data_IF_350398335452
#
_entry.id   IF_350398335452
#
_cell.length_a   1.000
_cell.length_b   1.000
_cell.length_c   1.000
_cell.angle_alpha   90.00
_cell.angle_beta   90.00
_cell.angle_gamma   90.00
#
_symmetry.space_group_name_H-M   'P 1'
#
loop_
_entity.id
_entity.type
_entity.pdbx_description
1 polymer ?
#
# COMPACT_ATOMS: atom_id res chain seq x y z
N UNK A 1 12.04 18.36 7.54
CA UNK A 1 11.39 16.98 6.20
C UNK A 1 12.81 16.59 6.05
N UNK A 2 12.56 15.11 6.70
CA UNK A 2 13.59 14.07 5.87
C UNK A 2 13.73 14.13 4.64
N UNK A 3 14.58 14.02 4.00
CA UNK A 3 15.18 13.87 2.57
C UNK A 3 14.51 12.31 2.06
N UNK A 4 13.61 12.78 1.11
CA UNK A 4 13.08 11.55 0.29
C UNK A 4 14.62 10.39 -0.07
N UNK A 5 14.50 9.89 1.06
CA UNK A 5 15.85 8.54 0.32
C UNK A 5 15.21 8.13 -0.82
N UNK A 6 16.73 8.22 -1.41
CA UNK A 6 16.66 7.26 -2.76
C UNK A 6 15.72 6.06 -3.11
N UNK A 7 15.64 5.36 -2.07
CA UNK A 7 14.81 4.22 -1.76
C UNK A 7 13.18 4.15 -1.81
N UNK A 8 12.85 5.17 -1.43
CA UNK A 8 11.66 5.89 -1.38
C UNK A 8 10.91 6.03 -2.72
N UNK A 9 11.66 7.07 -3.49
CA UNK A 9 11.65 7.33 -4.88
C UNK A 9 11.66 5.84 -5.90
N UNK A 10 12.51 5.24 -5.62
CA UNK A 10 12.37 3.88 -6.62
C UNK A 10 11.36 2.84 -6.33
N UNK A 11 10.55 2.80 -5.21
CA UNK A 11 10.14 1.85 -4.78
C UNK A 11 8.10 2.33 -5.30
N UNK A 12 8.58 4.05 -5.50
CA UNK A 12 7.14 4.92 -5.89
C UNK A 12 7.02 4.81 -7.75
N UNK A 13 8.22 4.90 -7.63
CA UNK A 13 8.76 4.51 -8.92
C UNK A 13 8.56 3.35 -10.28
N UNK A 14 8.54 1.92 -9.07
CA UNK A 14 8.84 0.97 -9.26
C UNK A 14 6.98 0.40 -9.63
N UNK A 15 6.16 0.73 -8.80
CA UNK A 15 4.56 0.88 -8.57
C UNK A 15 4.29 1.29 -10.06
N UNK A 16 4.49 2.91 -10.66
CA UNK A 16 4.54 2.76 -11.65
C UNK A 16 5.01 2.58 -13.04
N UNK A 17 6.30 2.14 -12.36
CA UNK A 17 6.59 1.00 -13.80
C UNK A 17 5.45 0.01 -13.74
N UNK A 18 5.38 -0.52 -12.91
CA UNK A 18 4.20 -1.61 -13.24
C UNK A 18 3.11 -1.38 -13.67
N UNK A 19 2.53 -0.27 -13.43
CA UNK A 19 0.94 0.59 -13.81
C UNK A 19 1.06 0.51 -15.67
N UNK A 20 2.80 1.07 -15.99
CA UNK A 20 2.93 1.03 -17.68
C UNK A 20 3.30 -0.12 -18.24
N UNK A 21 3.96 -1.45 -17.09
CA UNK A 21 4.28 -2.38 -18.25
C UNK A 21 2.82 -3.07 -18.06
N UNK A 22 1.92 -3.33 -16.91
CA UNK A 22 0.36 -3.94 -17.03
C UNK A 22 -0.21 -3.09 -18.46
N UNK A 23 0.00 -1.75 -18.53
CA UNK A 23 -0.94 -1.03 -19.86
C UNK A 23 -0.58 -1.97 -20.84
N UNK A 24 1.05 -1.63 -21.28
CA UNK A 24 1.55 -2.10 -22.52
C UNK A 24 1.26 -3.73 -22.93
N UNK A 25 1.93 -4.63 -22.14
CA UNK A 25 1.46 -5.93 -22.37
C UNK A 25 -0.49 -6.03 -22.22
N UNK A 26 -1.11 -5.48 -21.80
CA UNK A 26 -2.58 -5.74 -22.10
C UNK A 26 -3.04 -5.01 -23.26
N UNK A 27 -2.80 -4.07 -23.86
CA UNK A 27 -2.73 -2.92 -25.02
C UNK A 27 -2.23 -3.56 -26.60
N UNK A 28 -1.05 -3.47 -26.00
CA UNK A 28 -0.28 -3.79 -27.46
C UNK A 28 0.13 -6.00 -27.86
N UNK A 29 0.05 -6.12 -29.36
CA UNK A 29 -0.04 -7.13 -29.61
C UNK A 29 1.73 -7.61 -29.03
N UNK A 30 2.08 -9.00 -29.17
CA UNK A 30 3.19 -9.62 -28.31
C UNK A 30 4.12 -9.36 -29.33
N UNK A 31 4.08 -8.70 -30.53
CA UNK A 31 5.09 -8.96 -31.40
C UNK A 31 5.81 -7.57 -31.17
N UNK A 32 5.12 -6.47 -30.30
CA UNK A 32 5.46 -4.89 -30.51
C UNK A 32 5.77 -4.94 -29.26
N UNK A 33 5.80 -6.11 -28.00
CA UNK A 33 5.97 -5.79 -26.66
C UNK A 33 7.52 -4.89 -26.22
N UNK A 34 8.49 -4.85 -26.96
CA UNK A 34 9.71 -4.76 -26.84
C UNK A 34 9.67 -3.80 -27.82
N UNK A 35 8.89 -3.19 -28.96
CA UNK A 35 9.43 -2.43 -29.76
C UNK A 35 9.16 -0.60 -29.21
N UNK A 36 11.00 -0.08 -28.51
CA UNK A 36 10.55 1.01 -27.33
C UNK A 36 12.10 1.48 -28.12
N UNK A 37 11.75 2.72 -28.47
CA UNK A 37 12.89 3.86 -28.54
C UNK A 37 14.05 4.16 -27.16
N UNK A 38 14.91 4.98 -27.47
CA UNK A 38 15.61 5.32 -25.95
C UNK A 38 14.55 6.41 -25.22
N UNK A 39 13.89 7.35 -26.81
CA UNK A 39 12.74 8.24 -26.25
C UNK A 39 11.80 7.68 -25.20
N UNK A 40 11.00 6.58 -26.15
CA UNK A 40 10.01 5.70 -25.26
C UNK A 40 10.73 5.54 -23.92
N UNK A 41 11.87 4.94 -23.32
CA UNK A 41 12.41 4.35 -22.23
C UNK A 41 12.27 5.60 -21.60
N UNK A 42 12.85 6.95 -22.15
CA UNK A 42 13.09 8.07 -20.52
C UNK A 42 11.43 8.52 -20.68
N UNK A 43 10.76 8.36 -21.95
CA UNK A 43 9.47 9.22 -21.49
C UNK A 43 8.91 8.35 -20.21
N UNK A 44 8.81 6.94 -20.39
CA UNK A 44 7.89 5.74 -19.10
C UNK A 44 8.92 5.94 -18.16
N UNK A 45 10.06 6.28 -17.85
CA UNK A 45 10.83 6.87 -16.54
C UNK A 45 10.23 7.55 -15.89
N UNK A 46 9.99 8.91 -16.53
CA UNK A 46 9.60 10.05 -16.16
C UNK A 46 8.15 9.91 -15.54
N UNK A 47 7.22 8.93 -16.60
CA UNK A 47 6.13 8.97 -16.05
C UNK A 47 5.40 7.75 -14.91
N UNK A 48 6.42 6.38 -15.09
CA UNK A 48 6.75 5.82 -14.05
C UNK A 48 6.59 6.52 -12.14
N UNK A 49 7.70 7.32 -12.34
CA UNK A 49 8.11 8.25 -11.64
C UNK A 49 6.62 8.99 -10.75
N UNK A 50 5.98 10.14 -11.81
CA UNK A 50 5.12 10.50 -11.53
C UNK A 50 3.72 9.50 -11.42
N UNK A 51 3.42 8.67 -11.93
CA UNK A 51 2.48 7.61 -11.74
C UNK A 51 2.22 6.92 -10.48
N UNK A 52 3.64 6.34 -10.00
CA UNK A 52 3.51 5.43 -8.75
C UNK A 52 4.09 6.42 -7.52
N UNK A 53 4.36 7.82 -7.94
CA UNK A 53 4.03 8.61 -6.70
C UNK A 53 2.40 8.80 -6.40
N UNK A 54 1.84 9.46 -7.63
CA UNK A 54 0.55 9.64 -7.58
C UNK A 54 -0.41 8.29 -7.20
N UNK A 55 -0.24 7.30 -7.20
CA UNK A 55 -0.93 6.19 -6.78
C UNK A 55 -0.39 5.98 -5.49
N UNK A 56 0.75 6.32 -4.78
CA UNK A 56 0.94 5.92 -3.36
C UNK A 56 0.62 6.69 -2.84
N UNK A 57 0.06 8.35 -3.28
CA UNK A 57 -0.52 9.36 -2.29
C UNK A 57 -2.02 8.96 -2.62
N UNK A 58 -2.59 8.68 -3.26
CA UNK A 58 -4.19 8.22 -3.50
C UNK A 58 -4.10 7.02 -2.53
N UNK A 59 -3.17 6.09 -2.50
CA UNK A 59 -3.46 5.03 -1.59
C UNK A 59 -3.62 5.38 -0.33
N UNK A 60 -2.14 6.33 0.72
CA UNK A 60 -2.51 6.78 1.27
C UNK A 60 -3.59 7.59 2.22
N UNK A 61 -3.79 8.45 1.03
CA UNK A 61 -4.80 9.17 1.34
C UNK A 61 -6.53 9.08 1.29
N UNK A 62 -6.71 7.86 0.55
CA UNK A 62 -8.26 7.83 0.66
C UNK A 62 -8.45 6.29 0.48
N UNK A 63 -7.22 5.02 -0.12
CA UNK A 63 -7.74 3.58 -0.17
C UNK A 63 -7.36 3.31 1.58
N UNK A 64 -6.11 3.80 1.76
CA UNK A 64 -5.71 2.85 2.76
C UNK A 64 -6.42 3.22 4.13
N UNK A 65 -7.10 4.50 4.60
CA UNK A 65 -7.86 4.76 5.80
C UNK A 65 -9.11 3.56 6.02
N UNK A 66 -10.04 3.18 5.11
CA UNK A 66 -11.18 1.98 5.23
C UNK A 66 -10.29 0.79 5.65
N UNK A 67 -8.90 0.60 4.53
CA UNK A 67 -8.54 -0.88 4.54
C UNK A 67 -8.05 -0.99 6.29
N UNK A 68 -7.30 -0.14 6.88
CA UNK A 68 -6.77 0.15 8.18
C UNK A 68 -7.50 -0.32 9.14
N UNK A 69 -9.01 0.59 8.99
CA UNK A 69 -10.54 0.26 9.41
C UNK A 69 -10.66 -0.93 9.89
N UNK A 70 -11.34 -2.07 8.70
CA UNK A 70 -11.52 -2.95 8.79
C UNK A 70 -10.65 -4.11 8.67
N UNK A 71 -8.85 -4.03 8.84
CA UNK A 71 -8.17 -4.78 9.70
C UNK A 71 -8.13 -4.72 11.06
N UNK A 72 -8.40 -3.19 11.55
CA UNK A 72 -8.79 -3.28 13.07
C UNK A 72 -9.93 -3.97 13.71
N UNK A 73 -10.99 -3.90 12.52
CA UNK A 73 -12.41 -4.87 13.08
C UNK A 73 -12.05 -5.84 13.08
N UNK A 74 -11.01 -6.67 12.39
CA UNK A 74 -11.35 -8.04 12.16
C UNK A 74 -10.20 -8.32 13.48
N UNK A 75 -9.58 -7.40 13.84
CA UNK A 75 -8.40 -7.59 15.13
C UNK A 75 -9.18 -7.92 16.49
N UNK A 76 -10.41 -6.66 16.19
CA UNK A 76 -11.39 -6.91 17.79
C UNK A 76 -12.37 -8.00 17.56
N UNK A 77 -12.74 -8.97 17.01
CA UNK A 77 -13.29 -9.94 16.72
C UNK A 77 -12.34 -10.90 17.49
N UNK A 78 -11.25 -11.27 17.56
CA UNK A 78 -10.08 -12.04 17.66
C UNK A 78 -9.55 -11.55 19.14
N UNK A 79 -9.47 -10.20 19.44
CA UNK A 79 -8.79 -9.78 20.83
C UNK A 79 -9.74 -9.04 21.94
N UNK A 80 -10.87 -8.93 21.40
CA UNK A 80 -11.97 -8.72 22.03
C UNK A 80 -11.52 -7.09 22.81
N UNK A 81 -10.72 -6.42 21.73
CA UNK A 81 -10.97 -4.45 21.88
C UNK A 81 -12.67 -4.11 21.48
N UNK A 82 -12.60 -3.41 21.63
CA UNK A 82 -13.82 -2.07 20.95
C UNK A 82 -13.50 -1.94 19.83
N UNK A 83 -14.64 -2.63 19.06
CA UNK A 83 -14.74 -2.44 17.43
C UNK A 83 -14.80 -1.14 17.40
N UNK A 84 -13.84 -0.91 16.11
CA UNK A 84 -13.90 0.71 15.79
C UNK A 84 -15.68 0.61 14.24
N UNK A 85 -15.92 2.29 14.46
CA UNK A 85 -17.38 2.52 13.96
C UNK A 85 -16.92 2.50 12.85
N UNK A 86 -18.26 1.43 12.13
CA UNK A 86 -17.75 1.08 10.16
C UNK A 86 -18.58 2.30 9.40
N UNK A 87 -19.24 2.96 10.48
CA UNK A 87 -20.34 4.11 9.97
C UNK A 87 -19.31 4.86 8.59
N UNK A 88 -19.96 4.89 7.10
CA UNK A 88 -18.80 5.28 5.85
C UNK A 88 -18.15 6.90 6.39
N UNK A 89 -19.01 7.44 6.99
CA UNK A 89 -18.25 9.14 7.34
C UNK A 89 -17.04 9.15 8.20
N UNK A 90 -16.97 7.83 8.94
CA UNK A 90 -16.42 7.59 9.56
C UNK A 90 -15.04 6.66 8.80
N UNK A 91 -15.17 6.54 7.67
CA UNK A 91 -14.20 5.82 7.75
C UNK A 91 -12.42 5.85 6.81
N UNK A 92 -12.69 7.52 6.82
CA UNK A 92 -11.42 8.61 6.80
C UNK A 92 -11.34 9.45 7.98
N UNK A 93 -12.01 9.16 8.91
CA UNK A 93 -11.48 9.79 9.87
C UNK A 93 -10.31 8.80 10.74
N UNK A 94 -9.60 9.68 11.45
CA UNK A 94 -8.88 9.44 12.81
C UNK A 94 -9.19 8.36 13.46
N UNK A 95 -9.05 7.25 14.18
CA UNK A 95 -9.82 6.23 14.96
C UNK A 95 -8.64 6.52 15.89
N UNK A 96 -9.72 6.54 17.27
CA UNK A 96 -8.56 6.65 18.64
C UNK A 96 -7.95 5.45 18.86
N UNK A 97 -7.57 4.09 18.35
CA UNK A 97 -6.98 3.39 18.11
C UNK A 97 -5.53 3.75 17.51
N UNK A 98 -5.91 4.08 16.29
CA UNK A 98 -4.94 5.13 15.02
C UNK A 98 -3.87 5.97 16.11
N UNK A 99 -4.48 6.91 17.20
CA UNK A 99 -4.15 7.57 17.70
C UNK A 99 -3.22 7.11 18.70
N UNK A 100 -3.51 6.00 19.40
CA UNK A 100 -2.85 5.36 20.25
C UNK A 100 -1.38 4.53 19.70
N UNK A 101 -2.01 4.07 18.53
CA UNK A 101 -0.67 2.73 17.97
C UNK A 101 0.17 4.00 17.47
N UNK A 102 -0.26 4.98 16.52
CA UNK A 102 1.01 6.21 16.44
C UNK A 102 1.76 7.00 17.23
N UNK A 103 1.02 7.07 19.06
CA UNK A 103 1.60 7.49 19.73
C UNK A 103 2.70 6.61 20.24
N UNK A 104 2.79 5.45 20.23
CA UNK A 104 2.87 4.34 20.66
C UNK A 104 4.09 3.78 19.71
N UNK A 105 4.43 3.82 18.16
CA UNK A 105 5.22 3.99 17.26
C UNK A 105 6.04 5.40 17.78
N UNK A 106 5.80 6.53 17.88
CA UNK A 106 6.53 7.47 17.95
C UNK A 106 7.44 7.40 18.73
N UNK A 107 6.82 6.99 20.30
CA UNK A 107 7.50 6.49 21.60
C UNK A 107 8.81 5.34 21.76
N UNK A 108 8.38 4.24 21.09
CA UNK A 108 9.48 3.52 20.61
C UNK A 108 11.13 4.03 19.63
N UNK A 109 10.12 4.62 18.64
CA UNK A 109 11.12 5.42 17.95
C UNK A 109 12.54 5.82 18.88
N UNK A 110 11.95 6.53 19.98
CA UNK A 110 12.83 7.38 20.97
C UNK A 110 13.47 6.64 21.65
N UNK A 111 12.83 5.53 22.21
CA UNK A 111 13.50 3.85 23.14
C UNK A 111 14.47 2.70 22.30
N UNK A 112 13.73 2.50 21.41
CA UNK A 112 14.14 1.18 20.63
C UNK A 112 14.20 1.46 19.36
N UNK A 113 15.29 2.50 18.66
CA UNK A 113 15.21 3.18 17.51
C UNK A 113 15.08 1.96 16.52
N UNK A 114 16.34 0.83 16.90
CA UNK A 114 16.41 -0.31 15.91
C UNK A 114 15.23 -1.20 15.12
N UNK A 115 14.34 -1.24 16.36
CA UNK A 115 13.16 -2.67 16.23
C UNK A 115 11.97 -1.55 15.49
N UNK A 116 11.86 -0.16 15.89
CA UNK A 116 11.10 0.52 15.32
C UNK A 116 11.20 0.72 13.42
N UNK A 117 12.87 1.09 13.43
CA UNK A 117 13.68 1.44 11.96
C UNK A 117 12.88 -0.54 10.93
N UNK A 118 13.15 -1.28 11.92
CA UNK A 118 12.65 -2.59 11.00
C UNK A 118 10.94 -2.37 10.46
N UNK A 119 10.14 -2.46 11.46
CA UNK A 119 8.74 -2.03 11.32
C UNK A 119 8.61 -1.38 10.60
N UNK A 120 9.11 -0.18 10.63
CA UNK A 120 8.82 0.77 9.51
C UNK A 120 9.17 0.53 8.01
N UNK A 121 10.22 -0.09 7.90
CA UNK A 121 10.37 -0.73 6.43
C UNK A 121 9.60 -2.04 5.98
N UNK A 122 9.05 -2.57 7.06
CA UNK A 122 8.16 -3.61 6.28
C UNK A 122 6.89 -2.85 6.43
N UNK A 123 6.20 -1.94 7.08
CA UNK A 123 5.06 -0.80 6.40
C UNK A 123 5.40 -0.28 5.01
N UNK A 124 6.55 0.14 5.09
CA UNK A 124 6.69 0.82 3.57
C UNK A 124 6.67 -0.66 2.43
N UNK A 125 7.22 -1.65 2.72
CA UNK A 125 7.08 -2.76 1.88
C UNK A 125 5.74 -3.13 1.48
N UNK A 126 5.05 -3.33 2.66
CA UNK A 126 3.80 -3.17 3.06
C UNK A 126 2.58 -2.48 1.70
N UNK A 127 2.67 -1.11 1.71
CA UNK A 127 2.40 -0.09 1.32
C UNK A 127 2.89 -0.11 -0.37
N UNK A 128 4.03 -0.17 -0.71
CA UNK A 128 4.73 -0.65 -2.43
C UNK A 128 3.79 -1.99 -2.39
N UNK A 129 3.14 -3.25 -1.95
CA UNK A 129 2.48 -4.10 -2.51
C UNK A 129 1.09 -3.56 -2.92
N UNK A 130 0.27 -2.50 -1.70
CA UNK A 130 -0.51 -2.11 -1.94
C UNK A 130 -0.55 -0.96 -3.32
N UNK A 131 0.43 -0.21 -3.41
CA UNK A 131 0.64 0.57 -4.87
C UNK A 131 0.07 -0.11 -5.79
N UNK A 132 1.20 -1.26 -5.80
CA UNK A 132 1.56 -2.42 -7.12
C UNK A 132 -0.16 -3.02 -7.42
N UNK A 133 -0.77 -3.49 -6.53
CA UNK A 133 -1.87 -3.74 -6.75
C UNK A 133 -2.67 -2.97 -7.57
N UNK A 134 -3.03 -1.52 -6.88
CA UNK A 134 -3.61 -0.30 -7.20
C UNK A 134 -3.06 -0.20 -8.76
N UNK A 135 -1.92 -0.10 -8.91
CA UNK A 135 -1.12 0.52 -10.40
C UNK A 135 -1.89 -0.42 -11.26
N UNK A 136 -1.90 -2.18 -11.02
CA UNK A 136 -2.66 -3.01 -12.03
C UNK A 136 -4.17 -2.55 -12.75
N UNK A 137 -4.91 -2.31 -11.22
CA UNK A 137 -6.27 -2.05 -11.78
C UNK A 137 -6.39 -0.71 -12.15
N UNK A 138 -5.56 0.25 -11.54
CA UNK A 138 -5.56 1.45 -12.85
C UNK A 138 -5.35 1.39 -14.41
N UNK A 139 -4.36 0.58 -14.57
CA UNK A 139 -4.22 0.08 -16.13
C UNK A 139 -5.13 -0.59 -16.55
N UNK A 140 -5.19 -1.45 -16.06
CA UNK A 140 -6.85 -2.11 -16.78
C UNK A 140 -8.32 -1.54 -16.70
N UNK A 141 -8.46 -0.76 -15.66
CA UNK A 141 -9.40 0.41 -16.27
C UNK A 141 -9.19 1.32 -17.01
N UNK A 142 -8.05 2.30 -17.05
CA UNK A 142 -7.27 2.77 -18.45
C UNK A 142 -7.82 1.92 -19.97
N UNK A 143 -7.31 0.90 -19.84
CA UNK A 143 -7.62 0.28 -21.00
C UNK A 143 -9.04 -0.21 -21.64
N UNK A 144 -9.59 -0.80 -20.15
CA UNK A 144 -10.79 -0.68 -20.79
C UNK A 144 -12.18 0.42 -21.01
N UNK A 145 -10.98 1.60 -20.88
CA UNK A 145 -11.31 2.87 -21.62
C UNK A 145 -11.78 3.02 -22.82
N UNK A 146 -9.83 2.51 -22.88
CA UNK A 146 -9.34 3.08 -24.65
C UNK A 146 -9.23 1.75 -25.45
N UNK A 147 -9.56 0.98 -25.16
CA UNK A 147 -9.49 -0.64 -26.14
C UNK A 147 -10.69 -1.05 -25.62
N UNK A 148 -11.54 -1.43 -27.25
CA UNK A 148 -13.29 -1.55 -27.13
C UNK A 148 -12.58 -3.77 -27.54
N UNK A 149 -11.79 -4.14 -26.96
CA UNK A 149 -11.49 -5.76 -27.10
C UNK A 149 -12.19 -6.33 -25.64
N UNK A 150 -12.18 -7.44 -26.37
CA UNK A 150 -12.84 -8.57 -25.47
C UNK A 150 -12.09 -8.65 -24.23
N UNK A 151 -13.15 -9.45 -22.93
CA UNK A 151 -12.33 -10.22 -21.41
C UNK A 151 -11.37 -10.43 -21.50
N UNK A 152 -11.29 -11.73 -22.86
CA UNK A 152 -10.38 -12.95 -22.89
C UNK A 152 -8.82 -12.40 -22.83
N UNK A 153 -8.50 -11.07 -23.28
CA UNK A 153 -6.89 -10.66 -22.93
C UNK A 153 -6.68 -10.59 -21.89
N UNK A 154 -7.14 -10.03 -20.78
CA UNK A 154 -7.03 -9.72 -19.08
C UNK A 154 -7.38 -10.39 -18.43
N UNK A 155 -7.60 -11.65 -18.37
CA UNK A 155 -8.00 -12.50 -17.59
C UNK A 155 -6.86 -13.01 -16.21
N UNK A 156 -5.54 -13.34 -16.85
CA UNK A 156 -4.54 -13.39 -16.23
C UNK A 156 -3.98 -12.72 -15.13
N UNK A 157 -4.21 -11.05 -15.32
CA UNK A 157 -3.85 -10.38 -14.85
C UNK A 157 -4.32 -9.45 -13.66
N UNK A 158 -5.68 -10.01 -13.78
CA UNK A 158 -7.06 -9.66 -12.76
C UNK A 158 -6.22 -10.60 -11.28
N UNK A 159 -5.90 -11.98 -11.24
CA UNK A 159 -5.42 -13.38 -10.31
C UNK A 159 -4.08 -12.42 -9.66
N UNK A 160 -3.37 -11.91 -10.42
CA UNK A 160 -2.28 -11.11 -10.10
C UNK A 160 -2.33 -10.16 -9.04
N UNK A 161 -3.43 -9.19 -9.67
CA UNK A 161 -3.42 -7.62 -9.05
C UNK A 161 -4.14 -8.68 -7.44
N UNK A 162 -5.02 -9.38 -7.18
CA UNK A 162 -5.41 -10.03 -6.20
C UNK A 162 -4.62 -11.00 -4.80
N UNK A 163 -3.35 -11.39 -6.09
CA UNK A 163 -2.57 -11.96 -5.06
C UNK A 163 -1.65 -11.20 -4.42
N UNK A 164 -1.25 -10.00 -5.17
CA UNK A 164 -0.67 -8.55 -4.66
C UNK A 164 -1.28 -7.73 -3.10
N UNK A 165 -2.87 -7.78 -3.68
CA UNK A 165 -3.69 -7.28 -2.53
C UNK A 165 -3.65 -8.50 -0.99
N UNK A 166 -3.91 -9.93 -1.67
CA UNK A 166 -4.36 -10.83 -0.70
C UNK A 166 -2.36 -10.83 0.66
N UNK A 167 -1.32 -10.68 -0.39
CA UNK A 167 -0.03 -10.81 0.13
C UNK A 167 -0.35 -9.60 1.25
N UNK A 168 -0.28 -7.69 0.35
CA UNK A 168 -0.35 -7.02 1.36
C UNK A 168 -0.88 -6.99 2.74
N UNK A 169 -2.54 -7.41 2.35
CA UNK A 169 -2.94 -7.28 3.66
C UNK A 169 -2.52 -8.49 4.49
N UNK A 170 -2.47 -9.64 4.30
CA UNK A 170 -2.16 -10.45 5.51
C UNK A 170 -0.43 -9.74 5.75
N UNK A 171 0.39 -9.68 5.60
CA UNK A 171 1.40 -8.44 6.19
C UNK A 171 1.41 -7.33 6.94
N UNK A 172 0.03 -6.82 5.98
CA UNK A 172 -0.34 -5.54 6.59
C UNK A 172 -1.13 -5.84 8.27
N UNK A 173 -1.67 -6.89 8.42
CA UNK A 173 -2.42 -7.55 9.32
C UNK A 173 -1.15 -7.64 10.31
N UNK A 174 -0.84 -8.81 10.04
CA UNK A 174 0.86 -9.49 10.86
C UNK A 174 1.58 -7.87 11.80
N UNK A 175 1.74 -6.94 10.81
CA UNK A 175 2.40 -5.63 11.27
C UNK A 175 1.42 -4.78 12.28
N UNK A 176 0.32 -4.77 11.72
CA UNK A 176 0.00 -4.45 13.03
C UNK A 176 -0.68 -5.14 14.14
N UNK A 177 -1.00 -6.11 13.96
CA UNK A 177 -0.62 -7.69 15.54
C UNK A 177 0.32 -7.07 16.07
N UNK A 178 1.58 -7.44 15.74
CA UNK A 178 2.71 -6.74 16.29
C UNK A 178 2.80 -5.62 17.21
N UNK A 179 2.08 -4.58 16.35
CA UNK A 179 2.51 -3.29 16.70
C UNK A 179 0.96 -3.18 18.05
N UNK A 180 -0.01 -4.29 17.85
CA UNK A 180 -0.66 -3.96 19.18
C UNK A 180 0.19 -4.86 20.30
N UNK A 181 0.35 -5.79 20.20
CA UNK A 181 1.01 -6.81 21.03
C UNK A 181 2.39 -6.01 21.66
N UNK A 182 2.87 -5.02 20.95
CA UNK A 182 3.88 -4.18 21.69
C UNK A 182 3.59 -3.26 22.16
N UNK A 183 2.30 -2.77 21.83
CA UNK A 183 1.71 -1.73 22.63
C UNK A 183 1.03 -2.14 23.93
N UNK A 184 0.68 -3.71 24.09
CA UNK A 184 -0.07 -3.75 24.91
C UNK A 184 1.14 -3.96 26.21
N UNK A 185 2.09 -5.08 25.87
CA UNK A 185 3.58 -4.74 26.51
C UNK A 185 4.20 -3.92 26.96
N UNK A 186 4.44 -2.34 26.14
CA UNK A 186 4.61 -1.55 27.04
C UNK A 186 3.81 -0.90 27.92
N UNK A 187 2.49 -0.67 27.83
CA UNK A 187 1.61 -0.80 28.97
C UNK A 187 1.88 -1.19 29.86
N UNK A 188 2.06 -2.73 30.22
CA UNK A 188 2.23 -3.26 31.23
C UNK A 188 3.95 -3.20 32.12
N UNK A 189 4.36 -3.04 30.95
CA UNK A 189 5.96 -2.92 32.07
C UNK A 189 6.61 -1.32 32.09
N UNK A 190 5.78 -0.35 32.25
CA UNK A 190 6.04 0.86 31.92
C UNK A 190 4.89 2.04 32.28
N UNK A 191 3.95 0.96 33.17
CA UNK A 191 2.45 1.92 33.63
C UNK A 191 2.09 2.24 32.56
N UNK A 192 0.37 2.93 32.47
CA UNK A 192 -0.20 3.38 31.75
C UNK A 192 0.58 4.71 31.19
N UNK A 193 0.63 4.73 29.77
CA UNK A 193 0.51 5.84 29.05
C UNK A 193 -0.74 6.61 28.61
N UNK A 194 -0.96 7.58 30.27
CA UNK A 194 -1.71 8.47 30.12
C UNK A 194 -1.00 9.72 29.39
#
# INVERSE_FOLDING_TARGET
MKDFSLDQLLRYGFAGAVALITFRVTTVDESRLFDLTATDITIATVLAALLGSAIYAFHRAVLYPPILRFQHWSLCVDKRLKAPSLRPWRLWSVSDIETKLSFARWWRKQRVPGVQAGLDRWGDQVHFLYSSGWAIVAALTVRSLTVKSGWLATGYVWPAALAIFCAAFVHDLRLLTMDFEMYSRGRTDHGTFE
#
